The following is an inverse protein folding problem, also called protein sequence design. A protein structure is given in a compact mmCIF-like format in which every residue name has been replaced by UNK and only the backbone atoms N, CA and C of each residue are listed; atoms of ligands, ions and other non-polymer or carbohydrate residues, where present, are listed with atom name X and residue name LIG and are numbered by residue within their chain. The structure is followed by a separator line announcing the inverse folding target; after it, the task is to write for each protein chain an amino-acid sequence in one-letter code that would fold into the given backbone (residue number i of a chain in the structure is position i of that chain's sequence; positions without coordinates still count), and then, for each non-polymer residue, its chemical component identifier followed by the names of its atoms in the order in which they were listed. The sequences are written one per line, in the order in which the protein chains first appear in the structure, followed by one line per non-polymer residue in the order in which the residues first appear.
data_IF_706510215203
#
_entry.id   IF_706510215203
#
_cell.length_a   1.000
_cell.length_b   1.000
_cell.length_c   1.000
_cell.angle_alpha   90.00
_cell.angle_beta   90.00
_cell.angle_gamma   90.00
#
_symmetry.space_group_name_H-M   'P 1'
#
loop_
_entity.id
_entity.type
_entity.pdbx_description
1 polymer ?
#
# COMPACT_ATOMS: atom_id res chain seq x y z
N UNK A 1 -34.39 7.42 -11.15
CA UNK A 1 -34.40 9.19 -11.02
C UNK A 1 -34.59 9.35 -9.93
N UNK A 2 -34.24 10.93 -9.52
CA UNK A 2 -34.30 11.27 -8.44
C UNK A 2 -34.74 12.99 -8.23
N UNK A 3 -35.74 13.07 -7.77
CA UNK A 3 -36.67 14.58 -7.98
C UNK A 3 -35.74 15.04 -6.64
N UNK A 4 -34.79 16.25 -6.79
CA UNK A 4 -34.04 17.28 -5.73
C UNK A 4 -35.42 18.38 -5.04
N UNK A 5 -36.13 18.23 -5.21
CA UNK A 5 -37.17 19.44 -5.28
C UNK A 5 -37.81 19.35 -3.90
N UNK A 6 -37.72 20.30 -3.32
CA UNK A 6 -38.26 20.08 -1.28
C UNK A 6 -37.59 19.13 -0.43
N UNK A 7 -36.28 18.64 -1.06
CA UNK A 7 -35.29 17.79 -0.64
C UNK A 7 -34.35 18.65 0.32
N UNK A 8 -33.68 18.32 1.44
CA UNK A 8 -33.01 18.99 2.40
C UNK A 8 -31.62 18.74 2.04
N UNK A 9 -30.48 19.77 1.74
CA UNK A 9 -29.31 19.76 1.79
C UNK A 9 -28.78 18.26 2.18
N UNK A 10 -28.00 17.27 1.74
CA UNK A 10 -26.94 16.31 2.24
C UNK A 10 -28.13 14.66 2.32
N UNK A 11 -29.45 14.50 1.58
CA UNK A 11 -30.08 13.51 1.80
C UNK A 11 -29.50 12.71 0.24
N UNK A 12 -29.58 11.42 1.09
CA UNK A 12 -28.87 10.41 0.11
C UNK A 12 -29.69 9.35 -0.78
N UNK A 13 -29.99 9.02 -1.69
CA UNK A 13 -30.37 8.08 -2.38
C UNK A 13 -29.23 6.87 -3.31
N UNK A 14 -29.23 5.97 -3.08
CA UNK A 14 -28.53 4.64 -3.66
C UNK A 14 -29.13 3.68 -4.46
N UNK A 15 -28.79 3.58 -6.06
CA UNK A 15 -29.19 2.47 -7.01
C UNK A 15 -27.97 1.63 -6.92
N UNK A 16 -28.38 0.32 -6.56
CA UNK A 16 -27.60 -0.67 -6.58
C UNK A 16 -27.64 -1.69 -8.27
N UNK A 17 -26.68 -1.90 -9.13
CA UNK A 17 -26.80 -2.81 -9.73
C UNK A 17 -26.45 -4.07 -8.91
N UNK A 18 -26.94 -5.17 -10.31
CA UNK A 18 -26.69 -7.02 -10.03
C UNK A 18 -25.05 -6.88 -9.59
N UNK A 19 -24.93 -7.93 -9.44
CA UNK A 19 -23.18 -8.20 -9.04
C UNK A 19 -22.54 -8.80 -10.37
N UNK A 20 -21.73 -7.91 -10.69
CA UNK A 20 -21.14 -8.28 -12.37
C UNK A 20 -19.81 -9.29 -12.53
N UNK A 21 -19.90 -10.55 -12.64
CA UNK A 21 -19.40 -11.34 -12.54
C UNK A 21 -18.34 -12.32 -14.05
N UNK A 22 -17.98 -10.71 -14.63
CA UNK A 22 -17.20 -11.15 -16.21
C UNK A 22 -15.85 -11.66 -16.05
N UNK A 23 -15.28 -12.27 -17.11
CA UNK A 23 -14.30 -13.09 -17.18
C UNK A 23 -13.43 -12.02 -18.33
N UNK A 24 -14.26 -11.60 -19.27
CA UNK A 24 -13.65 -10.99 -20.57
C UNK A 24 -13.55 -9.77 -20.24
N UNK A 25 -12.64 -9.06 -20.88
CA UNK A 25 -12.68 -7.29 -20.53
C UNK A 25 -13.87 -6.43 -21.23
N UNK A 26 -14.71 -6.05 -20.64
CA UNK A 26 -16.15 -5.04 -20.78
C UNK A 26 -15.63 -3.72 -20.56
N UNK A 27 -16.90 -3.18 -21.18
CA UNK A 27 -16.85 -1.45 -20.95
C UNK A 27 -18.57 -1.63 -20.57
N UNK A 28 -18.54 -0.22 -19.43
CA UNK A 28 -20.13 -0.58 -18.58
C UNK A 28 -20.18 1.20 -19.38
N UNK A 29 -20.98 1.31 -19.57
CA UNK A 29 -21.73 2.27 -20.06
C UNK A 29 -22.91 2.91 -19.52
N UNK A 30 -23.17 4.08 -19.12
CA UNK A 30 -24.45 4.68 -18.45
C UNK A 30 -24.62 6.39 -18.74
N UNK A 31 -25.40 6.88 -19.08
CA UNK A 31 -26.19 7.98 -19.40
C UNK A 31 -26.47 8.47 -18.02
N UNK A 32 -26.35 9.86 -17.72
CA UNK A 32 -26.63 10.60 -16.75
C UNK A 32 -27.46 12.18 -17.28
N UNK A 33 -28.13 12.77 -16.35
CA UNK A 33 -28.44 13.72 -16.54
C UNK A 33 -28.75 14.46 -15.60
N UNK A 34 -28.30 15.94 -15.53
CA UNK A 34 -28.59 17.09 -14.62
C UNK A 34 -29.47 17.85 -14.86
N UNK A 35 -30.83 18.13 -14.47
CA UNK A 35 -32.25 18.87 -14.58
C UNK A 35 -32.42 20.08 -13.42
N UNK A 36 -32.81 21.30 -13.90
CA UNK A 36 -32.71 22.17 -13.18
C UNK A 36 -32.83 23.82 -13.53
N UNK A 37 -33.39 24.58 -12.60
CA UNK A 37 -32.96 26.16 -12.89
C UNK A 37 -31.53 26.28 -13.57
N UNK A 38 -31.51 27.40 -14.49
CA UNK A 38 -30.30 27.51 -15.00
C UNK A 38 -29.27 27.98 -14.02
N UNK A 39 -27.93 28.15 -13.89
CA UNK A 39 -27.12 27.82 -12.56
C UNK A 39 -27.36 27.19 -11.67
N UNK A 40 -28.80 26.51 -11.50
CA UNK A 40 -28.68 25.69 -10.40
C UNK A 40 -27.88 24.54 -10.21
N UNK A 41 -27.60 23.75 -9.01
CA UNK A 41 -26.73 22.42 -8.97
C UNK A 41 -27.76 21.50 -7.83
N UNK A 42 -28.36 21.04 -8.53
CA UNK A 42 -29.30 20.48 -7.55
C UNK A 42 -29.02 19.36 -6.96
N UNK A 43 -28.05 18.27 -6.85
CA UNK A 43 -27.41 17.95 -5.93
C UNK A 43 -26.37 17.26 -7.20
N UNK A 44 -25.57 16.14 -6.12
CA UNK A 44 -24.17 14.93 -6.86
C UNK A 44 -24.80 13.88 -7.18
N UNK A 45 -23.95 13.35 -8.28
CA UNK A 45 -23.78 11.86 -8.43
C UNK A 45 -22.67 11.06 -8.11
N UNK A 46 -22.13 10.60 -7.42
CA UNK A 46 -21.03 9.54 -7.17
C UNK A 46 -21.68 8.50 -7.48
N UNK A 47 -20.67 8.01 -8.05
CA UNK A 47 -20.79 6.24 -8.41
C UNK A 47 -19.45 5.06 -7.71
N UNK A 48 -19.71 4.45 -7.40
CA UNK A 48 -18.75 3.44 -6.82
C UNK A 48 -18.60 2.11 -7.07
N UNK A 49 -17.89 1.71 -6.80
CA UNK A 49 -17.33 0.06 -7.75
C UNK A 49 -16.76 -0.46 -6.38
N UNK A 50 -17.90 -1.71 -5.95
CA UNK A 50 -17.91 -2.36 -4.58
C UNK A 50 -17.39 -3.78 -5.43
N UNK A 51 -16.63 -4.11 -4.79
CA UNK A 51 -15.37 -5.35 -5.40
C UNK A 51 -15.77 -6.35 -3.90
N UNK A 52 -16.34 -7.71 -4.42
CA UNK A 52 -16.42 -8.67 -3.32
C UNK A 52 -16.55 -8.68 -1.89
N UNK A 53 -17.99 -8.22 -1.68
CA UNK A 53 -19.02 -7.50 -0.70
C UNK A 53 -17.93 -6.81 0.40
N UNK A 54 -17.00 -6.32 -0.11
CA UNK A 54 -16.01 -5.29 0.44
C UNK A 54 -17.18 -4.30 1.14
N UNK A 55 -16.41 -3.34 2.33
CA UNK A 55 -17.13 -2.26 2.02
C UNK A 55 -16.83 -0.97 0.87
N UNK A 56 -18.04 -0.08 0.81
CA UNK A 56 -18.04 0.99 -0.75
C UNK A 56 -17.04 1.33 -0.93
N UNK A 57 -16.67 1.95 -0.09
CA UNK A 57 -14.82 3.13 -0.01
C UNK A 57 -15.34 4.06 -0.42
N UNK A 58 -14.11 4.70 -1.47
CA UNK A 58 -14.60 6.13 -1.95
C UNK A 58 -15.14 6.16 -3.88
N UNK A 59 -15.56 6.56 -3.77
CA UNK A 59 -16.18 7.04 -4.79
C UNK A 59 -15.20 7.25 -6.21
N UNK A 60 -15.52 6.15 -7.50
CA UNK A 60 -14.57 6.65 -8.64
C UNK A 60 -14.71 7.36 -9.17
N UNK A 61 -16.17 8.39 -9.47
CA UNK A 61 -15.84 8.99 -10.51
C UNK A 61 -17.29 9.86 -9.98
N UNK A 62 -17.74 10.73 -9.70
CA UNK A 62 -18.27 12.26 -9.17
C UNK A 62 -18.99 13.38 -10.59
N UNK A 63 -19.64 13.60 -10.16
CA UNK A 63 -20.12 14.87 -11.05
C UNK A 63 -20.81 15.84 -10.68
N UNK A 64 -20.44 17.15 -9.98
CA UNK A 64 -20.82 18.32 -9.26
C UNK A 64 -21.18 19.21 -10.37
N UNK A 65 -22.14 19.85 -10.93
CA UNK A 65 -22.71 20.64 -11.68
C UNK A 65 -23.64 21.56 -11.82
N UNK A 66 -23.37 22.40 -12.58
CA UNK A 66 -25.19 23.22 -13.35
C UNK A 66 -25.84 22.47 -13.98
N UNK A 67 -27.59 22.20 -14.15
CA UNK A 67 -28.05 21.44 -14.75
C UNK A 67 -27.55 22.04 -16.21
N UNK A 68 -27.24 20.62 -16.96
CA UNK A 68 -26.37 20.35 -17.78
C UNK A 68 -27.69 20.39 -19.34
N UNK A 69 -28.83 19.91 -18.79
CA UNK A 69 -29.80 20.02 -19.68
C UNK A 69 -29.79 18.76 -21.59
N UNK A 70 -29.00 18.24 -21.19
CA UNK A 70 -28.50 17.05 -21.45
C UNK A 70 -28.04 15.47 -21.73
N UNK A 71 -28.55 14.72 -21.89
CA UNK A 71 -27.88 13.49 -21.50
C UNK A 71 -26.44 13.40 -21.89
N UNK A 72 -25.77 13.04 -20.93
CA UNK A 72 -23.93 12.87 -20.95
C UNK A 72 -23.74 11.17 -20.96
N UNK A 73 -22.79 10.58 -22.00
CA UNK A 73 -22.82 9.17 -21.58
C UNK A 73 -21.13 9.40 -20.98
N UNK A 74 -21.17 7.94 -19.91
CA UNK A 74 -19.75 7.84 -19.40
C UNK A 74 -19.43 6.56 -19.61
N UNK A 75 -18.05 6.19 -19.85
CA UNK A 75 -17.37 4.68 -20.02
C UNK A 75 -17.04 4.41 -18.71
N UNK A 76 -17.06 3.47 -17.99
CA UNK A 76 -16.26 2.84 -16.87
C UNK A 76 -16.05 1.03 -17.16
N UNK A 77 -14.07 1.67 -17.15
CA UNK A 77 -13.15 0.58 -17.33
C UNK A 77 -12.89 -0.16 -16.00
N UNK A 78 -13.46 -1.20 -16.25
CA UNK A 78 -13.50 -1.83 -14.85
C UNK A 78 -12.92 -3.11 -14.07
N UNK A 79 -11.79 -3.31 -14.43
CA UNK A 79 -10.69 -4.00 -14.28
C UNK A 79 -10.95 -5.09 -13.03
N UNK A 80 -12.20 -5.48 -12.97
CA UNK A 80 -12.18 -6.70 -11.66
C UNK A 80 -12.96 -7.66 -12.65
N UNK A 81 -12.28 -8.95 -12.73
CA UNK A 81 -12.71 -10.40 -13.14
C UNK A 81 -13.01 -11.32 -12.16
N UNK A 82 -13.77 -12.22 -13.12
CA UNK A 82 -13.93 -13.61 -12.18
C UNK A 82 -12.54 -14.47 -11.57
N UNK A 83 -12.84 -15.12 -10.42
CA UNK A 83 -13.80 -15.53 -9.17
C UNK A 83 -14.39 -13.87 -8.60
N UNK A 84 -13.48 -13.18 -8.90
CA UNK A 84 -13.97 -11.42 -8.22
C UNK A 84 -15.29 -11.41 -8.98
N UNK A 85 -15.89 -10.27 -8.26
CA UNK A 85 -17.31 -9.82 -8.47
C UNK A 85 -17.31 -8.63 -8.04
N UNK A 86 -18.12 -7.55 -8.69
CA UNK A 86 -17.97 -6.03 -8.35
C UNK A 86 -19.87 -5.20 -8.77
N UNK A 87 -20.14 -4.57 -8.17
CA UNK A 87 -21.54 -3.68 -7.72
C UNK A 87 -21.37 -2.31 -8.13
N UNK A 88 -21.92 -1.96 -8.84
CA UNK A 88 -22.01 -0.39 -9.19
C UNK A 88 -22.99 -0.14 -8.08
N UNK A 89 -22.45 0.96 -7.59
CA UNK A 89 -23.38 2.16 -6.98
C UNK A 89 -23.51 3.11 -7.49
N UNK A 90 -24.55 3.84 -7.66
CA UNK A 90 -25.17 5.10 -8.06
C UNK A 90 -25.57 6.08 -6.60
N UNK A 91 -24.90 7.15 -6.37
CA UNK A 91 -25.33 7.98 -5.11
C UNK A 91 -25.50 9.40 -5.61
N UNK A 92 -27.04 9.59 -5.37
CA UNK A 92 -27.02 10.87 -5.45
C UNK A 92 -27.49 11.56 -4.05
N UNK A 93 -26.62 12.90 -4.25
CA UNK A 93 -27.00 13.65 -2.61
C UNK A 93 -27.47 15.02 -3.18
N UNK A 94 -28.88 15.43 -2.40
CA UNK A 94 -29.11 16.27 -2.50
C UNK A 94 -28.62 17.58 -1.98
N UNK A 95 -28.29 18.81 -2.81
CA UNK A 95 -27.68 20.46 -2.56
C UNK A 95 -28.69 21.12 -2.02
N UNK A 96 -29.89 20.80 -1.46
CA UNK A 96 -31.44 21.54 -1.14
C UNK A 96 -32.31 22.36 -2.19
N UNK A 97 -31.27 22.27 -3.28
CA UNK A 97 -31.69 23.07 -4.47
C UNK A 97 -32.71 22.28 -5.04
N UNK A 98 -33.74 23.37 -5.79
CA UNK A 98 -35.17 22.20 -6.67
C UNK A 98 -34.28 21.77 -8.13
N UNK A 99 -34.33 20.68 -8.45
CA UNK A 99 -34.38 19.99 -9.83
C UNK A 99 -33.79 18.68 -9.93
N UNK A 100 -33.36 18.00 -10.33
CA UNK A 100 -33.92 16.41 -10.97
C UNK A 100 -31.79 16.25 -11.11
N UNK A 101 -32.20 14.06 -10.88
CA UNK A 101 -30.81 14.06 -11.27
C UNK A 101 -31.28 12.58 -12.09
N UNK A 102 -30.66 12.02 -13.04
CA UNK A 102 -31.34 10.65 -13.72
C UNK A 102 -30.15 9.94 -13.92
N UNK A 103 -30.31 9.01 -14.47
CA UNK A 103 -29.46 7.96 -14.59
C UNK A 103 -30.70 6.62 -15.85
N UNK A 104 -29.52 6.05 -17.04
CA UNK A 104 -30.30 5.58 -18.10
C UNK A 104 -29.90 4.55 -18.69
N UNK A 105 -29.99 3.86 -19.19
CA UNK A 105 -29.36 3.13 -20.52
C UNK A 105 -27.48 2.67 -19.86
N UNK A 106 -27.57 1.74 -18.67
CA UNK A 106 -26.55 0.97 -17.61
C UNK A 106 -26.67 -0.12 -18.60
N UNK A 107 -25.50 -0.44 -19.52
CA UNK A 107 -25.42 -1.39 -20.44
C UNK A 107 -23.65 -1.89 -20.32
N UNK A 108 -23.73 -3.40 -20.13
CA UNK A 108 -22.13 -3.83 -20.34
C UNK A 108 -22.37 -4.49 -21.57
N UNK A 109 -21.06 -3.97 -22.23
CA UNK A 109 -20.25 -4.52 -23.47
C UNK A 109 -18.97 -5.03 -23.53
N UNK A 110 -19.01 -6.34 -24.16
CA UNK A 110 -18.26 -7.34 -24.08
C UNK A 110 -17.04 -6.65 -24.87
N UNK A 111 -16.30 -5.39 -24.49
CA UNK A 111 -15.43 -5.25 -25.65
C UNK A 111 -14.83 -4.34 -24.65
N UNK A 112 -13.52 -3.98 -24.69
CA UNK A 112 -12.51 -2.98 -23.70
C UNK A 112 -13.49 -1.03 -24.25
N UNK A 113 -13.17 -0.39 -23.45
CA UNK A 113 -13.66 0.60 -23.47
C UNK A 113 -13.26 1.65 -24.81
N UNK A 114 -13.79 2.81 -25.46
CA UNK A 114 -12.96 3.24 -26.31
C UNK A 114 -12.23 4.27 -26.12
N UNK A 115 -12.61 5.14 -25.01
CA UNK A 115 -12.14 6.56 -25.05
C UNK A 115 -11.44 6.26 -23.45
N UNK A 116 -11.62 5.30 -22.78
CA UNK A 116 -11.15 5.03 -20.93
C UNK A 116 -10.55 3.97 -21.43
N UNK A 117 -9.27 4.47 -20.64
CA UNK A 117 -8.26 2.91 -21.02
C UNK A 117 -8.71 1.99 -19.86
N UNK A 118 -7.95 0.94 -19.88
CA UNK A 118 -8.37 -0.27 -19.19
C UNK A 118 -6.88 -0.83 -18.20
N UNK A 119 -7.11 -1.02 -16.57
CA UNK A 119 -5.31 -1.13 -16.15
C UNK A 119 -5.48 -2.56 -16.54
N UNK A 120 -4.29 -3.21 -16.62
CA UNK A 120 -3.70 -4.71 -15.87
C UNK A 120 -4.39 -4.99 -14.04
N UNK A 121 -4.69 -6.28 -14.20
CA UNK A 121 -4.55 -6.45 -12.89
C UNK A 121 -3.30 -6.63 -11.94
N UNK A 122 -3.40 -5.59 -10.98
CA UNK A 122 -2.21 -5.16 -9.92
C UNK A 122 -2.25 -6.34 -9.03
N UNK A 123 -1.20 -6.47 -8.29
CA UNK A 123 -0.61 -7.36 -7.60
C UNK A 123 -0.83 -6.00 -5.66
N UNK A 124 -0.56 -6.86 -4.79
CA UNK A 124 -0.27 -6.55 -3.48
C UNK A 124 1.14 -5.87 -3.38
N UNK A 125 1.25 -4.87 -2.54
CA UNK A 125 2.72 -4.74 -2.33
C UNK A 125 3.29 -4.49 -1.01
N UNK A 126 4.72 -5.16 -0.66
CA UNK A 126 4.70 -5.45 0.34
C UNK A 126 5.93 -4.66 1.15
N UNK A 127 6.46 -3.90 2.66
CA UNK A 127 7.29 -3.26 2.44
C UNK A 127 7.70 -3.35 4.10
N UNK A 128 9.00 -2.79 4.65
CA UNK A 128 8.92 -2.57 5.72
C UNK A 128 8.43 -0.98 6.08
N UNK A 129 8.36 -1.25 7.30
CA UNK A 129 7.78 0.54 8.22
C UNK A 129 9.44 1.31 7.71
N UNK A 130 9.09 2.61 7.79
CA UNK A 130 9.64 3.85 7.02
C UNK A 130 10.08 3.33 5.84
N UNK A 131 9.74 2.79 4.86
CA UNK A 131 10.26 2.38 3.57
C UNK A 131 8.73 3.13 2.85
N UNK A 132 9.20 3.46 1.12
CA UNK A 132 8.13 3.48 0.42
C UNK A 132 8.01 2.49 -0.40
N UNK A 133 6.24 2.87 -0.32
CA UNK A 133 5.89 1.11 -1.02
C UNK A 133 5.42 2.26 -2.54
N UNK A 134 5.91 1.63 -3.73
CA UNK A 134 5.53 2.06 -4.93
C UNK A 134 4.29 1.44 -5.98
N UNK A 135 3.78 1.33 -6.24
CA UNK A 135 2.50 0.79 -7.07
C UNK A 135 2.72 0.94 -8.37
N UNK A 136 2.41 -0.01 -9.11
CA UNK A 136 2.94 0.18 -10.83
C UNK A 136 1.97 -0.30 -11.69
N UNK A 137 0.92 0.67 -12.09
CA UNK A 137 -0.55 0.05 -12.61
C UNK A 137 -0.07 0.45 -13.99
N UNK A 138 -0.21 -1.04 -14.76
CA UNK A 138 0.06 -0.60 -16.22
C UNK A 138 -1.11 -0.51 -16.61
N UNK A 139 -1.39 0.43 -18.10
CA UNK A 139 -2.69 1.17 -18.27
C UNK A 139 -2.42 0.54 -19.88
N UNK A 140 -3.73 -0.36 -20.41
CA UNK A 140 -4.07 -0.41 -21.81
C UNK A 140 -4.42 0.91 -22.56
N UNK A 141 -3.51 0.98 -23.76
CA UNK A 141 -3.59 2.56 -24.81
C UNK A 141 -2.21 3.43 -24.62
N UNK A 142 -1.79 4.35 -25.21
CA UNK A 142 -1.48 5.23 -25.36
C UNK A 142 -1.66 6.32 -24.18
N UNK A 143 -0.40 6.58 -23.30
CA UNK A 143 -0.58 8.05 -22.60
C UNK A 143 -1.24 9.15 -23.38
N UNK A 144 -2.41 9.95 -22.57
CA UNK A 144 -2.76 11.26 -23.07
C UNK A 144 -2.76 12.43 -21.82
N UNK A 145 -2.83 13.43 -22.83
CA UNK A 145 -2.54 14.56 -21.56
C UNK A 145 -3.63 14.80 -20.52
N UNK A 146 -4.95 14.76 -21.36
CA UNK A 146 -6.43 14.62 -20.44
C UNK A 146 -6.09 13.26 -19.63
N UNK A 147 -5.55 12.56 -19.35
CA UNK A 147 -5.35 11.28 -18.42
C UNK A 147 -4.90 11.88 -17.03
N UNK A 148 -5.80 11.74 -15.79
CA UNK A 148 -5.71 12.11 -14.83
C UNK A 148 -5.47 10.88 -13.99
N UNK A 149 -4.19 10.60 -13.11
CA UNK A 149 -4.12 9.21 -12.52
C UNK A 149 -3.86 9.39 -10.79
N UNK A 150 -4.15 8.64 -10.35
CA UNK A 150 -4.25 8.56 -8.92
C UNK A 150 -3.82 7.14 -8.27
N UNK A 151 -3.23 6.64 -7.12
CA UNK A 151 -4.01 5.70 -6.54
C UNK A 151 -4.67 5.84 -5.47
N UNK A 152 -5.93 5.31 -4.97
CA UNK A 152 -6.95 5.15 -4.00
C UNK A 152 -6.95 3.81 -3.22
N UNK A 153 -6.95 4.73 -2.11
CA UNK A 153 -6.77 3.48 -0.96
C UNK A 153 -8.32 3.64 -0.69
N UNK A 154 -8.86 2.39 0.06
CA UNK A 154 -10.07 1.87 0.72
C UNK A 154 -10.80 3.27 1.83
N UNK A 155 -9.63 3.43 2.40
CA UNK A 155 -9.78 4.44 3.57
C UNK A 155 -9.63 5.89 3.33
N UNK A 156 -9.64 6.07 2.13
CA UNK A 156 -9.48 7.93 1.44
C UNK A 156 -8.36 8.22 1.66
N UNK A 157 -7.60 8.05 1.51
CA UNK A 157 -5.91 7.96 1.40
C UNK A 157 -5.38 8.26 -0.08
N UNK A 158 -5.26 8.84 -0.50
CA UNK A 158 -5.02 9.13 -2.02
C UNK A 158 -3.48 9.58 -1.95
N UNK A 159 -2.69 9.15 -3.17
CA UNK A 159 -1.24 9.27 -3.68
C UNK A 159 -1.62 9.85 -5.12
N UNK A 160 -0.77 10.92 -5.33
CA UNK A 160 -0.69 11.69 -6.85
C UNK A 160 0.41 10.42 -8.26
N UNK A 161 -0.12 10.41 -8.85
CA UNK A 161 0.81 10.14 -10.15
C UNK A 161 2.29 10.60 -9.48
N UNK A 162 3.27 9.72 -9.35
CA UNK A 162 5.10 9.98 -9.64
C UNK A 162 5.42 10.81 -10.71
N UNK A 163 5.06 9.52 -11.72
CA UNK A 163 5.90 9.11 -12.88
C UNK A 163 5.27 8.18 -13.86
N UNK A 164 5.17 8.49 -15.07
CA UNK A 164 5.01 7.80 -16.31
C UNK A 164 6.12 7.03 -17.25
N UNK A 165 5.90 5.53 -17.56
CA UNK A 165 6.30 4.96 -18.30
C UNK A 165 6.14 4.64 -19.52
N UNK A 166 6.55 4.51 -20.50
CA UNK A 166 5.95 4.03 -21.87
C UNK A 166 6.82 1.86 -21.50
N UNK A 167 5.57 1.28 -21.45
CA UNK A 167 5.82 0.51 -21.71
C UNK A 167 6.33 -0.34 -23.06
N UNK A 168 5.28 0.07 -23.80
CA UNK A 168 5.08 -0.69 -25.14
C UNK A 168 4.36 0.49 -26.05
N UNK A 169 4.73 -0.27 -27.49
CA UNK A 169 3.63 0.75 -28.54
C UNK A 169 2.10 0.81 -27.97
N UNK A 170 1.64 0.25 -26.83
CA UNK A 170 0.11 -0.03 -26.65
C UNK A 170 -0.05 -0.18 -25.29
N UNK A 171 0.55 0.15 -23.92
CA UNK A 171 0.77 0.46 -23.05
C UNK A 171 1.94 1.18 -22.43
N UNK A 172 1.36 2.10 -21.37
CA UNK A 172 2.13 2.73 -20.18
C UNK A 172 2.00 2.31 -18.98
N UNK A 173 2.98 2.68 -17.78
CA UNK A 173 3.27 2.33 -16.43
C UNK A 173 3.07 3.43 -15.94
N UNK A 174 1.69 4.04 -14.69
CA UNK A 174 2.26 4.80 -13.93
C UNK A 174 2.59 3.96 -12.36
N UNK A 175 3.26 5.27 -12.22
CA UNK A 175 4.22 4.34 -10.28
C UNK A 175 3.39 5.31 -9.75
N UNK A 176 3.04 5.19 -8.39
CA UNK A 176 2.57 6.03 -7.19
C UNK A 176 2.73 5.34 -5.80
N UNK A 177 3.59 6.06 -5.26
CA UNK A 177 4.75 6.45 -4.34
C UNK A 177 3.81 6.61 -2.79
N UNK A 178 3.53 5.50 -1.87
CA UNK A 178 2.96 6.33 -0.83
C UNK A 178 4.60 5.76 0.38
N UNK A 179 4.88 7.30 0.59
CA UNK A 179 5.84 7.47 1.43
C UNK A 179 6.31 7.78 2.79
N UNK A 180 6.83 7.32 3.27
CA UNK A 180 7.30 6.54 5.08
C UNK A 180 5.83 6.44 5.35
N UNK A 181 6.34 5.06 5.25
CA UNK A 181 4.73 4.11 5.47
C UNK A 181 4.82 3.51 6.77
N UNK A 182 4.04 3.59 7.76
CA UNK A 182 3.29 3.16 8.90
C UNK A 182 2.16 2.20 8.94
N UNK A 183 2.37 1.21 9.87
CA UNK A 183 1.21 0.61 10.07
C UNK A 183 -0.04 0.49 9.29
N UNK A 184 -0.17 1.89 9.81
CA UNK A 184 -1.83 2.80 9.36
C UNK A 184 -2.20 2.97 7.81
N UNK A 185 -1.01 3.11 7.83
CA UNK A 185 -1.24 2.92 5.82
C UNK A 185 -1.61 1.57 5.05
N UNK A 186 -1.22 0.68 5.61
CA UNK A 186 -1.66 -0.59 5.49
C UNK A 186 -3.18 -0.66 5.08
N UNK A 187 -3.38 -0.89 4.08
CA UNK A 187 -5.00 -2.09 3.46
C UNK A 187 -4.89 -1.98 2.18
N UNK A 188 -5.98 -1.52 1.81
CA UNK A 188 -6.57 -2.06 0.06
C UNK A 188 -6.60 -0.84 -0.94
N UNK A 189 -5.59 -1.13 -1.89
CA UNK A 189 -5.30 0.66 -2.80
C UNK A 189 -5.48 -0.38 -4.39
N UNK A 190 -6.13 1.02 -4.88
CA UNK A 190 -6.39 0.53 -6.65
C UNK A 190 -5.74 1.95 -7.72
N UNK A 191 -5.69 1.41 -8.68
CA UNK A 191 -5.27 3.00 -8.95
C UNK A 191 -6.67 3.14 -10.35
N UNK A 192 -6.98 4.44 -10.35
CA UNK A 192 -7.71 5.18 -10.87
C UNK A 192 -7.26 6.17 -12.23
N UNK A 193 -7.95 6.30 -13.32
CA UNK A 193 -7.49 6.92 -13.97
C UNK A 193 -8.66 7.39 -14.44
N UNK A 194 -8.81 9.02 -14.62
CA UNK A 194 -10.06 9.87 -15.27
C UNK A 194 -9.74 10.22 -16.83
N UNK A 195 -10.76 10.34 -17.73
CA UNK A 195 -10.47 10.15 -18.87
C UNK A 195 -11.61 11.43 -19.01
N UNK A 196 -11.59 12.33 -20.43
CA UNK A 196 -12.83 13.60 -20.96
C UNK A 196 -14.55 11.85 -20.51
N UNK A 197 -14.38 10.74 -21.24
CA UNK A 197 -15.53 9.83 -21.42
C UNK A 197 -15.62 8.77 -20.13
N UNK A 198 -15.14 9.08 -19.10
CA UNK A 198 -14.50 7.96 -18.05
C UNK A 198 -13.90 7.78 -17.37
N UNK A 199 -13.71 7.10 -16.60
CA UNK A 199 -12.65 5.56 -15.35
C UNK A 199 -12.43 4.83 -15.77
N UNK A 200 -11.28 4.49 -15.49
CA UNK A 200 -10.61 3.54 -15.78
C UNK A 200 -10.39 2.87 -13.87
N UNK A 201 -10.35 1.74 -13.19
CA UNK A 201 -10.30 1.55 -12.43
C UNK A 201 -9.60 -0.26 -12.08
N UNK A 202 -8.41 0.04 -11.47
CA UNK A 202 -7.82 -1.59 -11.55
C UNK A 202 -8.53 -2.19 -9.96
N UNK A 203 -8.59 -3.59 -10.09
CA UNK A 203 -8.61 -4.34 -8.65
C UNK A 203 -8.06 -3.81 -7.93
N UNK A 204 -8.48 -4.40 -6.35
CA UNK A 204 -7.59 -3.49 -5.39
C UNK A 204 -6.30 -4.28 -5.12
N UNK A 205 -5.11 -3.95 -5.10
CA UNK A 205 -4.21 -4.64 -4.32
C UNK A 205 -3.90 -4.48 -2.72
N UNK A 206 -3.36 -5.12 -1.86
CA UNK A 206 -2.95 -5.04 -0.38
C UNK A 206 -1.82 -4.73 -0.45
N UNK A 207 -1.50 -3.45 0.39
CA UNK A 207 -0.54 -2.57 0.78
C UNK A 207 -0.38 -3.39 2.14
N UNK A 208 0.77 -4.43 2.03
CA UNK A 208 0.87 -4.74 3.76
C UNK A 208 2.40 -3.98 4.11
N UNK A 209 2.17 -3.67 5.47
CA UNK A 209 3.71 -2.76 6.05
C UNK A 209 4.19 -4.09 7.17
N UNK A 210 5.41 -4.50 7.55
CA UNK A 210 5.97 -5.04 8.54
C UNK A 210 6.76 -4.22 8.87
N UNK A 211 6.77 -4.64 9.93
CA UNK A 211 7.62 -3.96 11.06
C UNK A 211 8.71 -4.84 11.44
N UNK A 212 10.31 -4.12 10.89
CA UNK A 212 11.90 -4.74 11.78
C UNK A 212 11.73 -5.25 12.87
N UNK A 213 12.15 -6.34 12.74
CA UNK A 213 12.77 -7.63 13.62
C UNK A 213 13.30 -7.04 14.74
N UNK A 214 13.14 -7.09 16.20
CA UNK A 214 14.24 -6.71 17.26
C UNK A 214 13.99 -7.41 18.36
N UNK A 215 15.10 -7.72 19.25
CA UNK A 215 15.07 -9.09 19.99
C UNK A 215 14.36 -8.70 21.17
N UNK A 216 13.78 -8.98 22.42
CA UNK A 216 12.92 -8.71 23.29
C UNK A 216 14.04 -8.94 24.53
N UNK A 217 15.34 -9.81 24.66
CA UNK A 217 15.94 -9.96 25.24
C UNK A 217 17.56 -10.15 25.07
N UNK A 218 18.51 -9.53 25.98
CA UNK A 218 19.89 -9.29 25.42
C UNK A 218 20.25 -10.70 25.18
N UNK A 219 21.54 -10.70 24.13
CA UNK A 219 22.39 -12.06 24.50
C UNK A 219 22.58 -13.04 25.51
N UNK A 220 22.85 -13.89 26.15
CA UNK A 220 23.33 -14.56 27.19
C UNK A 220 24.82 -15.22 27.26
N UNK A 221 25.55 -14.51 27.83
CA UNK A 221 27.18 -14.66 28.16
C UNK A 221 27.45 -16.20 28.72
N UNK A 222 27.86 -17.08 27.87
CA UNK A 222 27.95 -18.52 28.10
C UNK A 222 29.27 -18.50 28.54
N UNK A 223 30.60 -17.83 28.43
CA UNK A 223 31.69 -18.11 28.94
C UNK A 223 32.75 -17.07 28.44
N UNK A 224 33.50 -16.72 29.36
CA UNK A 224 34.77 -15.71 29.21
C UNK A 224 36.27 -15.94 29.46
N UNK A 225 36.54 -15.44 28.27
CA UNK A 225 38.25 -15.92 28.23
C UNK A 225 38.46 -14.12 28.72
N UNK A 226 40.12 -14.42 28.31
CA UNK A 226 40.59 -13.47 28.25
C UNK A 226 40.63 -12.01 26.93
N UNK A 227 40.34 -13.23 26.07
CA UNK A 227 40.40 -12.40 24.70
C UNK A 227 39.36 -12.94 23.81
N UNK A 228 38.07 -13.72 24.62
CA UNK A 228 36.64 -13.56 23.45
C UNK A 228 36.00 -13.81 24.68
N UNK A 229 34.93 -14.05 24.24
CA UNK A 229 33.72 -14.29 24.91
C UNK A 229 32.47 -14.69 24.15
N UNK A 230 32.25 -16.12 24.43
CA UNK A 230 30.90 -16.84 23.83
C UNK A 230 29.73 -16.65 24.63
N UNK A 231 28.87 -16.43 23.32
CA UNK A 231 27.57 -15.76 24.00
C UNK A 231 26.02 -16.82 23.13
N UNK A 232 24.92 -17.06 23.33
CA UNK A 232 23.92 -16.97 22.80
C UNK A 232 23.08 -15.91 22.86
N UNK A 233 22.54 -16.15 21.20
CA UNK A 233 21.99 -14.64 20.49
C UNK A 233 20.53 -14.28 21.45
N UNK A 234 19.58 -15.29 21.99
CA UNK A 234 18.78 -15.10 22.31
C UNK A 234 17.31 -14.25 21.03
N UNK A 235 17.36 -14.71 19.67
CA UNK A 235 17.02 -13.96 19.25
C UNK A 235 15.61 -14.83 18.21
N UNK A 236 15.05 -15.68 19.05
CA UNK A 236 13.77 -16.47 18.99
C UNK A 236 12.62 -15.22 19.59
N UNK A 237 12.79 -14.91 20.41
CA UNK A 237 11.36 -13.58 20.78
C UNK A 237 11.65 -12.39 20.36
N UNK A 238 10.93 -11.81 19.80
CA UNK A 238 11.06 -10.99 18.01
C UNK A 238 9.64 -9.85 18.99
N UNK A 239 9.94 -8.05 19.17
CA UNK A 239 9.21 -7.53 18.66
C UNK A 239 9.04 -7.20 16.98
N UNK A 240 8.05 -6.85 16.39
CA UNK A 240 8.05 -6.86 15.09
C UNK A 240 7.51 -8.02 14.44
N UNK A 241 8.11 -8.47 12.79
CA UNK A 241 6.90 -9.37 12.13
C UNK A 241 8.78 -10.16 11.29
N UNK A 242 8.07 -11.07 11.14
CA UNK A 242 9.14 -12.11 10.32
C UNK A 242 9.28 -12.17 8.87
N UNK A 243 10.23 -13.26 8.36
CA UNK A 243 10.77 -14.33 8.63
C UNK A 243 11.79 -13.02 8.65
N UNK A 244 12.85 -13.84 9.66
CA UNK A 244 14.25 -13.76 9.49
C UNK A 244 15.00 -14.11 8.96
N UNK A 245 15.89 -13.17 7.86
CA UNK A 245 17.03 -13.93 7.17
C UNK A 245 18.25 -13.89 7.57
N UNK A 246 18.66 -12.78 7.90
CA UNK A 246 20.11 -12.59 8.75
C UNK A 246 20.07 -12.28 10.02
N UNK A 247 20.90 -12.32 10.65
CA UNK A 247 21.15 -11.98 12.17
C UNK A 247 22.92 -11.66 12.66
N UNK A 248 22.70 -10.63 12.65
CA UNK A 248 24.20 -9.83 13.14
C UNK A 248 24.51 -9.46 14.46
N UNK A 249 26.02 -10.02 15.21
CA UNK A 249 26.23 -9.46 16.23
C UNK A 249 26.91 -8.54 15.92
N UNK A 250 26.67 -7.18 16.95
CA UNK A 250 27.18 -5.78 16.75
C UNK A 250 27.94 -6.03 18.48
N UNK A 251 29.04 -5.70 18.41
CA UNK A 251 29.53 -5.25 19.90
C UNK A 251 31.14 -3.54 19.78
N UNK A 252 30.98 -3.02 21.08
CA UNK A 252 31.92 -2.37 20.65
C UNK A 252 32.73 -2.19 22.35
N UNK A 253 33.39 -1.83 22.31
CA UNK A 253 34.22 -1.09 23.75
C UNK A 253 33.51 -0.07 24.34
N UNK A 254 32.94 -0.37 25.28
CA UNK A 254 32.11 0.88 26.69
C UNK A 254 33.28 2.53 26.77
N UNK A 255 34.29 2.37 25.93
CA UNK A 255 35.35 3.76 25.57
C UNK A 255 34.82 3.78 24.31
N UNK A 256 34.20 3.51 23.21
CA UNK A 256 33.57 3.55 22.16
C UNK A 256 35.04 3.45 21.19
N UNK A 257 36.14 2.80 21.48
CA UNK A 257 37.42 3.26 20.61
C UNK A 257 37.38 1.74 19.52
N UNK A 258 36.49 1.12 19.91
CA UNK A 258 36.23 -0.55 19.08
C UNK A 258 35.11 -0.42 18.83
N UNK A 259 34.57 -0.56 17.10
CA UNK A 259 33.22 -1.31 17.10
C UNK A 259 33.48 -2.43 16.05
N UNK A 260 32.87 -3.43 15.89
CA UNK A 260 32.56 -4.48 15.10
C UNK A 260 31.29 -5.12 14.48
N UNK A 261 30.71 -5.93 13.73
CA UNK A 261 29.57 -5.88 13.11
C UNK A 261 29.94 -7.36 12.18
N UNK A 262 29.76 -8.62 12.97
CA UNK A 262 29.59 -9.48 12.37
C UNK A 262 28.14 -10.38 11.89
N UNK A 263 28.44 -11.11 10.99
CA UNK A 263 27.04 -11.83 10.64
C UNK A 263 26.74 -13.30 11.77
N UNK A 264 25.78 -13.78 11.99
CA UNK A 264 26.29 -14.66 12.54
C UNK A 264 24.93 -16.35 11.88
N UNK A 265 25.63 -17.36 11.88
CA UNK A 265 24.85 -18.77 11.33
C UNK A 265 24.04 -19.35 12.45
N UNK A 266 24.77 -18.92 13.44
CA UNK A 266 24.38 -19.97 14.77
C UNK A 266 23.74 -19.36 15.26
N UNK A 267 23.03 -20.41 17.20
CA UNK A 267 22.60 -19.34 17.80
C UNK A 267 23.09 -19.04 18.78
N UNK A 268 24.57 -20.03 18.72
CA UNK A 268 25.57 -19.35 19.60
C UNK A 268 26.54 -18.57 18.79
N UNK A 269 27.51 -17.80 19.27
CA UNK A 269 28.67 -17.22 18.42
C UNK A 269 29.92 -16.63 19.59
N UNK A 270 31.07 -17.22 18.87
CA UNK A 270 32.01 -16.77 19.65
C UNK A 270 32.68 -15.32 19.21
N UNK A 271 32.71 -14.29 19.74
CA UNK A 271 33.41 -13.31 19.60
C UNK A 271 35.01 -13.25 20.00
N UNK A 272 36.19 -12.97 19.22
CA UNK A 272 37.47 -13.54 19.53
C UNK A 272 38.17 -12.31 19.31
N UNK A 273 39.29 -12.59 19.46
CA UNK A 273 40.33 -11.52 19.27
C UNK A 273 39.86 -10.21 19.82
N UNK A 274 39.62 -10.53 21.46
CA UNK A 274 39.12 -9.44 22.18
C UNK A 274 40.33 -8.49 22.49
N UNK A 275 40.77 -7.57 23.63
CA UNK A 275 41.67 -7.10 24.45
C UNK A 275 41.34 -7.38 25.82
N UNK A 276 42.10 -7.98 26.94
CA UNK A 276 42.05 -8.64 28.19
C UNK A 276 41.80 -7.26 28.95
N UNK A 277 40.91 -7.78 30.49
CA UNK A 277 40.35 -6.71 31.18
C UNK A 277 39.59 -5.87 30.23
N UNK A 278 38.67 -6.09 29.20
CA UNK A 278 38.48 -4.68 28.29
C UNK A 278 36.65 -5.12 28.25
N UNK A 279 36.13 -3.77 28.94
CA UNK A 279 34.47 -3.80 28.84
C UNK A 279 33.59 -3.82 27.54
N UNK A 280 32.92 -4.95 27.07
CA UNK A 280 32.05 -4.69 26.08
C UNK A 280 30.83 -4.43 26.11
N UNK A 281 30.03 -3.94 25.24
CA UNK A 281 28.74 -3.77 24.98
C UNK A 281 28.43 -4.78 23.91
N UNK A 282 27.53 -5.42 23.72
CA UNK A 282 27.14 -6.47 22.52
C UNK A 282 25.52 -6.60 22.35
N UNK A 283 25.29 -6.44 21.29
CA UNK A 283 23.37 -6.46 20.61
C UNK A 283 23.54 -7.60 19.72
N UNK A 284 22.26 -7.54 19.50
CA UNK A 284 21.79 -8.56 18.44
C UNK A 284 20.89 -8.07 17.41
N UNK A 285 21.38 -7.74 16.06
CA UNK A 285 20.51 -7.11 14.98
C UNK A 285 20.30 -7.97 13.84
N UNK A 286 18.84 -7.85 13.78
CA UNK A 286 17.86 -9.07 13.19
C UNK A 286 17.62 -8.33 11.51
N UNK A 287 17.85 -9.44 10.56
CA UNK A 287 16.81 -8.44 9.06
C UNK A 287 16.06 -9.49 8.88
N UNK A 288 14.88 -8.37 8.56
CA UNK A 288 13.82 -9.38 7.40
C UNK A 288 13.96 -9.10 5.75
N UNK A 289 13.56 -9.99 5.49
CA UNK A 289 13.26 -9.30 3.55
C UNK A 289 12.99 -7.70 3.30
N UNK A 290 13.20 -7.03 2.20
CA UNK A 290 13.18 -6.19 1.68
C UNK A 290 13.94 -5.14 2.10
N UNK A 291 14.10 -3.71 1.51
CA UNK A 291 14.44 -2.75 1.87
C UNK A 291 14.09 -1.97 3.28
N UNK A 292 15.14 -1.97 4.25
CA UNK A 292 15.22 -1.31 5.72
C UNK A 292 14.92 -2.31 6.64
N UNK A 293 15.03 -3.78 6.45
CA UNK A 293 14.22 -4.65 6.97
C UNK A 293 14.88 -5.17 8.43
N UNK A 294 16.17 -4.34 8.20
CA UNK A 294 16.97 -4.69 9.96
C UNK A 294 16.31 -3.54 10.70
N UNK A 295 16.37 -4.12 11.93
CA UNK A 295 15.61 -3.65 12.79
C UNK A 295 16.40 -3.06 13.90
N UNK A 296 16.09 -2.18 14.76
CA UNK A 296 16.85 -1.40 15.73
C UNK A 296 17.59 -2.68 16.85
N UNK A 297 18.70 -2.34 17.02
CA UNK A 297 19.62 -3.34 18.01
C UNK A 297 18.73 -3.84 19.34
N UNK A 298 19.10 -4.86 19.73
CA UNK A 298 18.17 -5.24 20.86
C UNK A 298 19.03 -4.86 22.42
N UNK A 299 18.21 -5.45 23.21
CA UNK A 299 19.19 -5.06 24.77
C UNK A 299 20.50 -5.35 24.35
N UNK A 300 21.08 -4.64 25.73
CA UNK A 300 22.40 -4.75 25.30
C UNK A 300 23.11 -5.57 26.32
N UNK A 301 23.98 -6.68 26.39
CA UNK A 301 24.80 -7.32 27.33
C UNK A 301 26.16 -6.51 27.65
N UNK A 302 26.24 -6.23 28.82
CA UNK A 302 27.57 -6.12 29.25
C UNK A 302 28.58 -6.76 29.51
N UNK A 303 29.80 -6.82 29.20
CA UNK A 303 30.46 -8.22 29.39
C UNK A 303 31.97 -7.64 29.91
N UNK A 304 32.55 -8.26 30.47
CA UNK A 304 34.10 -7.99 30.70
C UNK A 304 35.11 -9.11 30.54
N UNK A 305 36.03 -8.61 30.05
CA UNK A 305 36.99 -10.10 29.66
C UNK A 305 37.89 -10.19 30.43
N UNK A 306 38.62 -11.45 30.86
CA UNK A 306 39.26 -12.03 31.76
C UNK A 306 40.83 -10.81 31.61
N UNK A 307 41.63 -10.69 32.69
CA UNK A 307 43.17 -10.20 32.58
C UNK A 307 44.16 -11.45 32.05
N UNK A 308 44.82 -11.24 30.99
CA UNK A 308 45.35 -12.39 30.01
C UNK A 308 46.64 -13.00 31.45
N UNK A 309 46.41 -14.49 31.18
CA UNK A 309 47.47 -14.81 32.03
C UNK A 309 48.57 -15.57 31.15
N UNK A 310 49.53 -15.57 32.00
CA UNK A 310 51.04 -16.18 31.24
C UNK A 310 50.88 -17.48 31.18
N UNK A 311 51.02 -18.38 29.98
CA UNK A 311 51.02 -19.68 30.09
C UNK A 311 52.85 -20.25 29.69
N UNK A 312 53.00 -21.20 30.00
CA UNK A 312 54.43 -21.49 30.29
C UNK A 312 54.01 -22.91 29.37
N UNK A 313 54.68 -23.08 27.86
CA UNK A 313 54.23 -23.91 27.27
C UNK A 313 55.60 -24.74 27.50
N UNK A 314 55.52 -25.89 28.27
CA UNK A 314 56.13 -27.11 28.69
C UNK A 314 56.79 -27.55 27.01
N UNK A 315 57.75 -27.33 27.06
CA UNK A 315 58.26 -28.00 25.39
C UNK A 315 58.92 -29.90 26.19
#
# INVERSE_FOLDING_TARGET
MVNTSGRFAGQKALLLTPQLRENDTHCVTFHYYIGGRDSSHPGHLNVYIKENNSPMGMPVWNVSGPATRSWVQIELAVSTYWPNFYQIVFEAVTSGQRGLLAIKDIVVKGHQCMNTPHFLTIKGVEVNAGQTASFHCTVNGRKKDNFRLWLQGIGGREAPMRSTKPWNNRRFIGTFDVKNTTKGDSGRYRCIIHSEKGVGVSNYGELTIKQPPVPIAPPQLTAVGATYLWIQLNANSINGDGPIIEREVEYRTVSGTMYDLQPVDKTTHKIGHLDPDTEYEISVLLTRPLEGGTGAPGPLLRAKTKCAGESIVKI
#
